data_IF_388012806658
#
_entry.id   IF_388012806658
#
_cell.length_a   1.000
_cell.length_b   1.000
_cell.length_c   1.000
_cell.angle_alpha   90.00
_cell.angle_beta   90.00
_cell.angle_gamma   90.00
#
_symmetry.space_group_name_H-M   'P 1'
#
loop_
_entity.id
_entity.type
_entity.pdbx_description
1 polymer ?
#
# COMPACT_ATOMS: atom_id res chain seq x y z
N UNK A 1 -12.50 5.27 -10.96
CA UNK A 1 -12.49 4.53 -9.68
C UNK A 1 -11.22 4.42 -9.34
N UNK A 2 -10.12 4.48 -9.70
CA UNK A 2 -8.80 4.47 -8.77
C UNK A 2 -8.41 5.80 -8.08
N UNK A 3 -8.78 6.94 -8.73
CA UNK A 3 -8.47 7.76 -8.16
C UNK A 3 -9.86 8.08 -6.67
N UNK A 4 -10.69 7.55 -6.95
CA UNK A 4 -11.89 7.52 -6.24
C UNK A 4 -11.13 6.51 -5.08
N UNK A 5 -11.25 5.61 -4.93
CA UNK A 5 -10.02 4.55 -3.97
C UNK A 5 -8.86 5.66 -3.00
N UNK A 6 -7.90 6.02 -3.91
CA UNK A 6 -6.78 6.52 -3.23
C UNK A 6 -7.60 8.16 -2.54
N UNK A 7 -8.61 8.54 -2.81
CA UNK A 7 -9.47 9.79 -2.03
C UNK A 7 -9.88 9.34 -0.73
N UNK A 8 -10.58 7.68 -0.79
CA UNK A 8 -11.55 7.33 -0.04
C UNK A 8 -9.90 6.70 1.30
N UNK A 9 -9.09 6.14 0.30
CA UNK A 9 -8.11 6.13 1.52
C UNK A 9 -8.20 4.45 2.11
N UNK A 10 -6.75 4.20 2.60
CA UNK A 10 -7.00 2.72 2.88
C UNK A 10 -7.69 2.38 3.63
N UNK A 11 -7.65 2.74 4.85
CA UNK A 11 -8.55 2.30 6.03
C UNK A 11 -9.96 2.19 5.36
N UNK A 12 -10.43 3.15 4.61
CA UNK A 12 -11.85 3.01 4.42
C UNK A 12 -12.30 2.26 3.69
N UNK A 13 -11.09 1.93 2.51
CA UNK A 13 -10.93 0.69 1.59
C UNK A 13 -11.30 -0.58 2.02
N UNK A 14 -10.56 -0.66 3.26
CA UNK A 14 -10.34 -1.89 4.05
C UNK A 14 -11.27 -2.53 4.56
N UNK A 15 -12.17 -1.27 5.49
CA UNK A 15 -13.66 -1.35 5.98
C UNK A 15 -14.25 -2.04 4.94
N UNK A 16 -14.82 -1.19 4.40
CA UNK A 16 -15.78 -1.06 3.38
C UNK A 16 -15.58 -2.50 2.43
N UNK A 17 -14.42 -2.84 1.82
CA UNK A 17 -14.36 -4.30 1.54
C UNK A 17 -14.68 -5.50 2.25
N UNK A 18 -14.68 -5.25 3.72
CA UNK A 18 -15.04 -6.42 4.54
C UNK A 18 -13.97 -6.95 5.66
N UNK A 19 -12.92 -6.03 5.63
CA UNK A 19 -11.79 -6.00 6.12
C UNK A 19 -11.04 -7.16 5.83
N UNK A 20 -10.41 -6.93 4.39
CA UNK A 20 -9.92 -8.07 3.81
C UNK A 20 -8.77 -7.27 3.21
N UNK A 21 -7.45 -7.71 2.96
CA UNK A 21 -5.88 -7.41 1.81
C UNK A 21 -5.41 -6.33 3.06
N UNK A 22 -5.40 -6.50 4.22
CA UNK A 22 -4.54 -5.55 5.16
C UNK A 22 -3.23 -6.05 5.05
N UNK A 23 -2.18 -5.36 4.95
CA UNK A 23 -1.01 -5.52 4.69
C UNK A 23 -0.21 -4.98 5.95
N UNK A 24 -0.39 -6.35 7.12
CA UNK A 24 0.33 -6.43 8.40
C UNK A 24 2.00 -5.75 8.23
N UNK A 25 2.75 -5.05 7.97
CA UNK A 25 4.07 -4.46 7.63
C UNK A 25 3.93 -2.88 8.37
N UNK A 26 5.71 -2.63 9.41
CA UNK A 26 5.65 -1.58 9.30
C UNK A 26 6.30 -0.88 8.26
N UNK A 27 5.63 0.02 7.72
CA UNK A 27 6.50 0.56 6.33
C UNK A 27 6.52 1.85 6.74
N UNK A 28 7.87 2.58 5.96
CA UNK A 28 7.60 4.00 5.79
C UNK A 28 7.40 4.34 4.59
N UNK A 29 6.48 5.79 4.89
CA UNK A 29 5.87 6.39 3.83
C UNK A 29 6.98 7.57 3.52
N UNK A 30 7.34 7.29 2.18
CA UNK A 30 8.78 8.63 2.25
C UNK A 30 8.05 9.96 1.83
N UNK A 31 7.36 9.91 1.31
CA UNK A 31 6.71 11.35 0.75
C UNK A 31 5.17 11.49 1.28
N UNK A 32 5.56 12.32 2.29
CA UNK A 32 4.12 12.84 3.51
C UNK A 32 2.92 12.77 2.27
N UNK A 33 1.79 12.37 3.13
CA UNK A 33 0.26 13.40 2.20
C UNK A 33 -0.12 12.38 1.27
N UNK A 34 0.97 11.53 0.45
CA UNK A 34 0.99 10.78 -0.37
C UNK A 34 0.04 9.87 -0.31
N UNK A 35 -1.28 9.66 -1.49
CA UNK A 35 -2.31 8.91 -1.71
C UNK A 35 -2.66 8.19 -2.41
N UNK A 36 -2.30 7.19 -3.10
CA UNK A 36 -2.02 6.12 -4.46
C UNK A 36 -3.15 5.02 -4.44
N UNK A 37 -4.12 4.54 -5.92
CA UNK A 37 -4.54 3.50 -5.96
C UNK A 37 -3.88 3.02 -7.41
N UNK A 38 -3.77 1.98 -7.30
CA UNK A 38 -2.88 1.40 -8.77
C UNK A 38 -2.79 -0.07 -8.92
N UNK A 39 -2.67 -0.34 -10.21
CA UNK A 39 -2.69 -2.23 -9.97
C UNK A 39 -0.85 -2.77 -10.09
N UNK A 40 -0.93 -3.85 -9.33
CA UNK A 40 0.52 -3.72 -9.23
C UNK A 40 1.37 -4.65 -9.82
N UNK A 41 2.32 -4.46 -10.23
CA UNK A 41 3.55 -5.01 -10.74
C UNK A 41 4.20 -5.44 -9.88
N UNK A 42 4.14 -7.02 -10.06
CA UNK A 42 4.69 -7.48 -8.64
C UNK A 42 6.52 -8.24 -9.31
N UNK A 43 7.01 -7.87 -8.42
CA UNK A 43 8.70 -8.58 -8.29
C UNK A 43 8.82 -9.38 -7.41
N UNK A 44 9.68 -10.64 -7.56
CA UNK A 44 10.25 -11.06 -6.84
C UNK A 44 12.07 -11.35 -7.13
N UNK A 45 12.68 -10.58 -6.34
CA UNK A 45 13.84 -10.46 -6.26
C UNK A 45 14.72 -11.87 -5.56
N UNK A 46 15.71 -12.69 -6.02
CA UNK A 46 16.62 -13.37 -5.67
C UNK A 46 17.04 -12.59 -4.03
N UNK A 47 16.75 -13.53 -2.80
CA UNK A 47 17.65 -12.98 -1.57
C UNK A 47 18.99 -12.02 -1.62
N UNK A 48 18.94 -10.27 -1.00
CA UNK A 48 19.74 -9.63 -1.73
C UNK A 48 20.03 -9.05 -2.68
N UNK A 49 19.69 -9.39 -3.66
CA UNK A 49 20.03 -8.77 -5.44
C UNK A 49 18.54 -8.11 -5.76
N UNK A 50 18.97 -7.23 -6.41
CA UNK A 50 17.51 -5.94 -7.44
C UNK A 50 17.76 -6.54 -8.84
N UNK A 51 18.30 -7.74 -9.56
CA UNK A 51 18.32 -7.99 -10.88
C UNK A 51 16.83 -7.42 -11.39
N UNK A 52 15.98 -8.08 -10.82
CA UNK A 52 15.07 -8.08 -11.25
C UNK A 52 14.22 -7.04 -11.18
N UNK A 53 14.33 -5.74 -10.08
CA UNK A 53 13.84 -4.57 -10.30
C UNK A 53 14.73 -4.09 -11.70
N UNK A 54 15.63 -4.37 -12.07
CA UNK A 54 15.91 -3.59 -13.60
C UNK A 54 15.63 -4.31 -14.61
N UNK A 55 14.92 -5.32 -14.79
CA UNK A 55 14.16 -5.90 -15.79
C UNK A 55 12.81 -5.29 -15.42
N UNK A 56 12.02 -5.30 -14.27
CA UNK A 56 10.69 -4.93 -14.25
C UNK A 56 10.40 -3.09 -15.19
N UNK A 57 11.72 -2.76 -14.81
CA UNK A 57 11.21 -1.23 -15.68
C UNK A 57 11.16 -1.06 -17.09
N UNK A 58 11.54 -2.17 -17.49
CA UNK A 58 10.98 -2.97 -18.87
C UNK A 58 9.73 -3.03 -18.93
N UNK A 59 9.18 -3.78 -17.91
CA UNK A 59 8.02 -4.30 -18.08
C UNK A 59 6.30 -3.24 -17.34
N UNK A 60 6.97 -1.90 -16.77
CA UNK A 60 6.30 -1.32 -16.14
C UNK A 60 5.18 -0.66 -17.05
N UNK A 61 4.13 -0.39 -16.76
CA UNK A 61 2.79 -0.06 -17.29
C UNK A 61 2.86 1.62 -16.38
N UNK A 62 2.89 2.96 -17.40
CA UNK A 62 1.82 4.15 -16.32
C UNK A 62 0.58 3.73 -15.70
N UNK A 63 0.98 4.36 -14.54
CA UNK A 63 -0.30 4.00 -12.97
C UNK A 63 0.15 2.93 -12.55
N UNK A 64 0.76 1.88 -12.93
CA UNK A 64 1.08 0.67 -11.96
C UNK A 64 1.87 1.52 -10.34
N UNK A 65 1.74 0.59 -9.28
CA UNK A 65 2.29 0.16 -8.21
C UNK A 65 3.22 -0.75 -8.53
N UNK A 66 4.46 -0.64 -8.12
CA UNK A 66 5.49 -1.12 -8.37
C UNK A 66 6.06 -1.99 -7.04
N UNK A 67 6.01 -3.35 -6.84
CA UNK A 67 5.37 -4.16 -5.30
C UNK A 67 6.94 -4.89 -5.64
N UNK A 68 7.91 -4.46 -5.11
CA UNK A 68 9.61 -5.52 -4.70
C UNK A 68 9.66 -6.10 -3.87
N UNK A 69 9.67 -7.39 -4.02
CA UNK A 69 10.03 -8.51 -2.63
C UNK A 69 11.34 -9.37 -2.92
N UNK A 70 11.37 -9.70 -1.62
CA UNK A 70 12.52 -10.86 -1.31
C UNK A 70 12.12 -11.81 -0.90
N UNK A 71 12.60 -13.34 -1.14
CA UNK A 71 12.01 -14.21 -0.25
C UNK A 71 11.97 -13.90 0.95
N UNK A 72 12.91 -13.19 1.90
CA UNK A 72 12.34 -13.05 3.51
C UNK A 72 12.93 -11.31 3.22
N UNK A 73 11.80 -10.88 3.51
CA UNK A 73 12.30 -9.37 3.84
C UNK A 73 13.35 -8.96 4.27
N UNK A 74 14.30 -8.61 4.44
CA UNK A 74 15.38 -8.12 4.85
C UNK A 74 15.85 -6.86 4.35
N UNK A 75 17.19 -5.77 5.47
CA UNK A 75 17.41 -4.34 5.73
C UNK A 75 18.49 -4.25 3.94
N UNK A 76 18.07 -4.40 3.41
CA UNK A 76 19.16 -4.47 1.75
C UNK A 76 18.18 -3.36 1.03
N UNK A 77 18.95 -2.87 0.64
CA UNK A 77 18.34 -1.44 -0.38
C UNK A 77 18.48 -2.31 -1.96
N UNK A 78 16.55 -2.73 -1.88
CA UNK A 78 16.38 -3.08 -3.49
C UNK A 78 16.38 -1.87 -4.47
N UNK A 79 16.16 -0.71 -3.81
CA UNK A 79 15.93 0.51 -4.96
C UNK A 79 16.80 2.10 -4.34
N UNK A 80 16.72 2.67 -4.94
CA UNK A 80 17.81 4.23 -4.69
C UNK A 80 17.04 5.23 -6.35
N UNK A 81 18.22 5.77 -5.98
CA UNK A 81 17.71 6.90 -7.04
C UNK A 81 17.54 7.06 -8.26
N UNK A 82 18.76 6.15 -8.90
CA UNK A 82 18.66 6.12 -10.19
C UNK A 82 17.35 4.71 -10.82
N UNK A 83 17.24 3.94 -10.10
CA UNK A 83 16.13 2.69 -10.35
C UNK A 83 14.80 3.99 -10.11
N UNK A 84 14.55 4.89 -9.11
CA UNK A 84 13.09 5.26 -8.63
C UNK A 84 12.86 6.30 -9.96
N UNK A 85 13.98 6.90 -10.19
CA UNK A 85 13.85 8.16 -11.57
C UNK A 85 13.42 7.25 -12.62
N UNK A 86 13.93 6.01 -12.68
CA UNK A 86 13.50 4.93 -13.99
C UNK A 86 12.09 4.82 -13.84
N UNK A 87 11.63 4.48 -12.63
CA UNK A 87 10.17 3.93 -12.67
C UNK A 87 8.82 4.90 -12.60
N UNK A 88 9.80 6.28 -12.02
CA UNK A 88 8.98 7.69 -12.36
C UNK A 88 8.94 8.06 -13.54
N UNK A 89 10.37 8.03 -14.49
CA UNK A 89 10.11 8.23 -16.46
C UNK A 89 8.96 7.51 -16.50
N UNK A 90 8.80 6.01 -16.66
CA UNK A 90 7.76 4.99 -16.99
C UNK A 90 6.23 5.38 -16.26
N UNK A 91 6.19 6.48 -16.16
CA UNK A 91 5.09 6.04 -15.16
C UNK A 91 4.29 5.55 -13.61
N UNK A 92 5.32 4.84 -13.44
CA UNK A 92 5.07 4.42 -11.75
C UNK A 92 4.25 5.48 -11.40
N UNK A 93 2.93 4.83 -10.24
CA UNK A 93 2.06 5.47 -9.62
C UNK A 93 2.32 5.59 -8.17
N UNK A 94 3.56 4.32 -7.73
CA UNK A 94 3.99 4.24 -6.41
C UNK A 94 4.80 3.13 -6.33
N UNK A 95 5.75 3.47 -5.30
CA UNK A 95 6.46 1.79 -5.50
C UNK A 95 6.02 1.39 -3.93
N UNK A 96 5.54 0.29 -3.62
CA UNK A 96 5.65 -0.79 -2.11
C UNK A 96 7.38 -1.33 -2.30
N UNK A 97 8.15 -1.30 -1.32
CA UNK A 97 9.38 -2.31 -1.03
C UNK A 97 9.36 -2.64 0.25
N UNK A 98 8.87 -4.42 -0.09
CA UNK A 98 9.42 -5.11 0.98
C UNK A 98 10.28 -5.38 1.48
N UNK A 99 11.34 -4.40 1.55
CA UNK A 99 12.90 -4.38 1.84
C UNK A 99 13.42 -2.92 1.84
N UNK A 100 14.25 -2.72 1.86
CA UNK A 100 15.33 -1.41 2.41
C UNK A 100 14.96 -0.88 1.13
N UNK A 101 15.10 0.91 0.97
CA UNK A 101 15.77 1.85 0.14
C UNK A 101 16.97 2.36 0.29
N UNK A 102 17.52 3.32 -0.74
CA UNK A 102 18.68 4.15 -0.32
C UNK A 102 18.67 5.93 -0.48
N UNK A 103 19.47 6.17 -0.75
CA UNK A 103 19.47 7.60 -1.08
C UNK A 103 18.06 8.56 -1.06
N UNK A 104 17.61 8.72 0.38
CA UNK A 104 16.37 9.15 0.94
C UNK A 104 16.24 10.27 1.09
N UNK A 105 16.95 11.38 0.29
CA UNK A 105 16.88 12.82 0.45
C UNK A 105 16.68 12.87 -1.02
N UNK A 106 17.32 12.67 -2.15
CA UNK A 106 17.09 12.60 -3.15
C UNK A 106 15.73 11.80 -3.74
N UNK A 107 14.91 10.60 -2.97
CA UNK A 107 14.05 10.02 -3.53
C UNK A 107 12.69 11.16 -2.95
N UNK A 108 12.89 11.62 -1.93
CA UNK A 108 12.20 12.72 -0.98
C UNK A 108 11.53 13.81 -1.61
N UNK A 109 12.86 14.43 -2.84
CA UNK A 109 13.11 15.58 -3.11
C UNK A 109 12.57 15.28 -4.60
N UNK A 110 12.71 14.11 -5.30
CA UNK A 110 11.77 13.15 -6.35
C UNK A 110 10.37 13.37 -6.32
N UNK A 111 9.64 13.17 -4.90
CA UNK A 111 8.32 13.09 -4.71
C UNK A 111 7.78 11.67 -5.39
N UNK A 112 8.29 10.66 -5.75
CA UNK A 112 7.44 10.04 -6.14
C UNK A 112 7.06 8.96 -4.97
N UNK A 113 5.69 8.44 -4.86
CA UNK A 113 5.14 7.65 -3.94
C UNK A 113 6.07 6.73 -3.25
N UNK A 114 6.45 6.07 -2.36
CA UNK A 114 7.35 5.36 -1.68
C UNK A 114 7.08 5.14 -0.53
N UNK A 115 6.85 3.51 -0.22
CA UNK A 115 6.18 2.92 1.09
C UNK A 115 7.63 1.81 1.22
N UNK A 116 8.05 1.72 2.33
CA UNK A 116 9.47 0.91 2.29
C UNK A 116 9.46 0.27 3.71
N UNK A 117 10.40 -0.95 3.86
CA UNK A 117 10.42 -1.36 5.78
C UNK A 117 11.55 -0.63 6.00
N UNK A 118 12.71 -0.28 5.66
CA UNK A 118 13.95 0.42 5.77
C UNK A 118 14.51 1.24 4.74
N UNK A 119 15.42 2.41 5.35
CA UNK A 119 15.87 3.09 4.80
C UNK A 119 17.16 2.48 5.45
N UNK A 120 18.30 1.76 4.20
CA UNK A 120 19.50 1.66 4.46
C UNK A 120 20.71 1.69 3.53
N UNK A 121 21.72 2.36 3.90
CA UNK A 121 22.89 2.11 2.73
C UNK A 121 23.51 0.70 2.26
N UNK A 122 23.48 -0.11 3.04
CA UNK A 122 24.03 -1.97 2.21
C UNK A 122 22.87 -1.69 0.92
N UNK A 123 23.65 -1.80 -0.53
CA UNK A 123 22.47 -1.83 -1.74
C UNK A 123 22.80 -3.48 -2.07
N UNK A 124 21.93 -3.69 -2.86
CA UNK A 124 21.79 -5.00 -3.27
C UNK A 124 23.15 -5.89 -4.38
N UNK A 125 23.12 -6.75 -4.60
CA UNK A 125 23.67 -7.55 -5.99
C UNK A 125 23.24 -7.46 -7.36
N UNK A 126 23.57 -7.94 -8.14
CA UNK A 126 22.86 -8.27 -10.23
C UNK A 126 23.24 -9.19 -10.47
N UNK A 127 22.77 -10.56 -9.46
CA UNK A 127 23.80 -11.67 -9.67
C UNK A 127 22.89 -13.03 -10.33
N UNK A 128 21.37 -12.92 -9.71
CA UNK A 128 20.76 -13.58 -9.39
C UNK A 128 19.19 -13.07 -9.84
N UNK A 129 18.85 -14.17 -11.18
CA UNK A 129 17.59 -14.24 -11.48
C UNK A 129 16.14 -14.26 -10.66
N UNK A 130 15.60 -14.05 -10.20
CA UNK A 130 13.94 -13.70 -9.49
C UNK A 130 12.78 -14.37 -10.64
N UNK A 131 11.84 -13.71 -10.38
CA UNK A 131 10.45 -13.53 -11.02
C UNK A 131 9.69 -12.15 -11.30
N UNK A 132 9.38 -12.05 -12.43
CA UNK A 132 8.08 -11.00 -12.78
C UNK A 132 6.65 -11.69 -12.65
N UNK A 133 5.47 -10.63 -12.20
CA UNK A 133 4.21 -10.76 -12.42
C UNK A 133 3.63 -12.50 -11.84
N UNK A 134 4.37 -12.53 -11.19
CA UNK A 134 3.84 -13.82 -10.15
C UNK A 134 3.51 -13.62 -8.90
N UNK A 135 2.53 -14.05 -8.32
CA UNK A 135 1.99 -13.69 -6.88
C UNK A 135 3.24 -13.52 -5.53
N UNK A 136 2.58 -12.50 -5.15
CA UNK A 136 4.11 -11.89 -3.90
C UNK A 136 3.53 -11.73 -2.42
N UNK A 137 3.92 -12.34 -1.69
CA UNK A 137 3.29 -11.98 -0.10
C UNK A 137 4.20 -11.01 0.64
N UNK A 138 3.13 -9.52 1.13
CA UNK A 138 4.00 -8.53 1.97
C UNK A 138 2.72 -8.25 3.02
N UNK A 139 3.21 -8.44 4.52
CA UNK A 139 2.75 -8.52 5.31
C UNK A 139 1.73 -9.11 5.53
N UNK A 140 1.57 -10.95 5.35
CA UNK A 140 0.74 -11.73 5.35
C UNK A 140 -0.60 -11.95 4.36
N UNK A 141 -0.30 -10.78 3.30
CA UNK A 141 -1.11 -10.77 2.33
C UNK A 141 -0.81 -11.02 0.75
N UNK A 142 -1.39 -12.10 0.13
CA UNK A 142 -1.05 -12.35 -0.98
C UNK A 142 -1.28 -11.42 -2.33
N UNK A 143 -0.46 -10.59 -2.91
CA UNK A 143 -0.60 -10.14 -3.79
C UNK A 143 -0.67 -10.63 -5.26
N UNK A 144 -1.51 -10.40 -6.14
CA UNK A 144 -1.55 -11.10 -7.78
C UNK A 144 -0.98 -9.52 -8.32
N UNK A 145 -0.67 -10.14 -9.76
CA UNK A 145 -0.09 -9.06 -10.79
C UNK A 145 -1.65 -8.29 -11.20
N UNK A 146 -1.90 -7.23 -11.25
CA UNK A 146 -3.27 -6.24 -11.18
C UNK A 146 -4.18 -6.08 -10.17
N UNK A 147 -3.80 -6.70 -8.98
CA UNK A 147 -4.67 -6.17 -7.95
C UNK A 147 -4.64 -4.92 -7.55
N UNK A 148 -5.61 -4.03 -6.75
CA UNK A 148 -5.37 -2.79 -6.64
C UNK A 148 -5.11 -2.56 -5.43
N UNK A 149 -3.82 -1.78 -5.77
CA UNK A 149 -3.31 -1.31 -4.01
C UNK A 149 -3.84 0.02 -3.82
N UNK A 150 -4.18 0.51 -2.61
CA UNK A 150 -4.53 1.46 -2.07
C UNK A 150 -3.55 1.68 -0.42
N UNK A 151 -2.72 3.00 -0.54
CA UNK A 151 -1.64 3.46 -0.44
C UNK A 151 -1.96 5.01 0.11
N UNK A 152 -1.80 4.93 1.97
CA UNK A 152 -1.43 6.35 2.10
C UNK A 152 -0.66 6.14 3.86
N UNK A 153 -0.97 7.57 4.66
CA UNK A 153 -0.27 7.42 5.67
C UNK A 153 -0.53 6.23 6.58
N UNK A 154 -1.53 5.22 6.58
CA UNK A 154 -2.06 4.70 7.77
C UNK A 154 -1.57 3.42 7.20
N UNK A 155 -0.92 3.16 5.85
CA UNK A 155 -0.94 1.89 5.22
C UNK A 155 -1.04 1.53 4.20
N UNK A 156 -1.13 0.30 3.77
CA UNK A 156 -1.69 -0.49 2.91
C UNK A 156 -2.72 -1.29 2.49
N UNK A 157 -4.19 -1.13 1.82
CA UNK A 157 -4.55 -1.85 1.71
C UNK A 157 -4.99 -2.35 0.47
N UNK A 158 -5.02 -4.02 -0.16
CA UNK A 158 -4.73 -4.84 -1.19
C UNK A 158 -6.31 -5.33 -1.80
N UNK A 159 -6.93 -4.91 -2.92
CA UNK A 159 -8.23 -5.37 -3.30
C UNK A 159 -7.92 -5.93 -4.06
N UNK A 160 -8.51 -7.40 -4.64
CA UNK A 160 -8.21 -8.15 -5.83
C UNK A 160 -9.14 -7.70 -6.83
N UNK A 161 -8.54 -7.89 -7.85
CA UNK A 161 -8.76 -7.21 -9.41
C UNK A 161 -10.24 -7.18 -9.85
N UNK A 162 -10.80 -8.45 -9.64
CA UNK A 162 -12.48 -8.80 -9.75
C UNK A 162 -13.17 -8.14 -8.97
N UNK A 163 -12.96 -7.40 -7.50
CA UNK A 163 -13.43 -7.12 -6.13
C UNK A 163 -13.32 -5.73 -6.24
N UNK A 164 -12.80 -4.70 -7.23
CA UNK A 164 -12.91 -3.23 -7.41
C UNK A 164 -14.16 -2.80 -6.70
N UNK A 165 -15.13 -2.74 -8.13
CA UNK A 165 -16.43 -2.34 -8.03
C UNK A 165 -16.92 -2.59 -6.91
N UNK A 166 -17.57 -3.67 -6.06
CA UNK A 166 -17.80 -4.11 -5.11
C UNK A 166 -17.54 -3.19 -3.94
N UNK A 167 -15.95 -2.88 -3.88
CA UNK A 167 -15.07 -2.59 -2.52
C UNK A 167 -15.65 -1.52 -2.55
N UNK A 168 -15.18 -0.69 -3.71
CA UNK A 168 -15.58 1.02 -4.37
C UNK A 168 -16.77 1.34 -3.42
N UNK A 169 -18.00 0.46 -3.74
CA UNK A 169 -19.20 1.01 -3.79
C UNK A 169 -19.16 0.11 -1.87
N UNK A 170 -18.71 -0.51 -1.22
CA UNK A 170 -18.80 -0.27 0.04
C UNK A 170 -17.93 0.44 0.92
N UNK A 171 -16.65 0.84 0.76
CA UNK A 171 -16.00 2.14 1.14
C UNK A 171 -16.89 3.64 1.08
N UNK A 172 -17.37 3.88 -0.63
CA UNK A 172 -18.13 4.93 -0.58
C UNK A 172 -19.47 5.30 0.30
N UNK A 173 -20.27 3.77 0.79
CA UNK A 173 -21.51 3.81 1.51
C UNK A 173 -20.83 3.56 3.23
N UNK A 174 -19.65 3.64 3.56
CA UNK A 174 -18.98 3.68 5.03
C UNK A 174 -19.01 4.77 4.91
N UNK A 175 -18.20 5.53 3.93
CA UNK A 175 -17.64 6.96 4.19
C UNK A 175 -19.16 8.26 4.16
N UNK A 176 -20.31 7.42 3.70
CA UNK A 176 -21.71 8.38 3.88
C UNK A 176 -21.84 8.05 5.20
N UNK A 177 -21.76 7.00 5.66
CA UNK A 177 -22.52 7.07 7.19
C UNK A 177 -21.47 6.88 8.29
N UNK A 178 -20.26 7.86 8.12
CA UNK A 178 -18.81 8.23 8.91
C UNK A 178 -19.34 9.11 8.53
N UNK A 179 -19.76 10.37 7.85
CA UNK A 179 -19.87 11.84 7.32
C UNK A 179 -21.24 12.63 8.23
N UNK A 180 -22.46 11.34 8.15
CA UNK A 180 -23.66 11.62 8.80
C UNK A 180 -23.02 11.54 10.42
N UNK A 181 -22.74 11.00 10.93
CA UNK A 181 -22.00 10.18 12.42
C UNK A 181 -20.98 11.71 13.21
N UNK A 182 -20.00 11.87 11.95
CA UNK A 182 -19.39 12.86 12.24
C UNK A 182 -20.36 14.43 12.63
N UNK A 183 -21.35 14.92 11.82
CA UNK A 183 -21.90 15.47 12.01
C UNK A 183 -22.70 15.63 13.63
N UNK A 184 -23.29 14.55 14.13
CA UNK A 184 -23.69 13.80 15.29
C UNK A 184 -22.77 14.01 16.27
N UNK A 185 -21.49 13.65 16.27
CA UNK A 185 -20.25 13.53 17.21
C UNK A 185 -19.55 15.24 17.52
N UNK A 186 -20.05 16.32 16.48
CA UNK A 186 -19.59 17.00 16.47
C UNK A 186 -20.77 18.04 17.45
N UNK A 187 -21.42 17.87 17.39
CA UNK A 187 -22.78 18.17 18.15
C UNK A 187 -23.03 17.84 19.60
N UNK A 188 -21.82 16.80 19.54
CA UNK A 188 -21.93 16.86 21.43
C UNK A 188 -22.46 15.34 21.50
N UNK A 189 -23.05 14.25 20.45
CA UNK A 189 -23.39 13.41 20.52
C UNK A 189 -22.30 12.29 20.94
N UNK A 190 -22.83 11.13 21.69
CA UNK A 190 -20.92 10.31 22.61
C UNK A 190 -21.80 9.24 21.22
N UNK A 191 -20.63 8.53 20.87
CA UNK A 191 -20.44 6.96 19.86
C UNK A 191 -21.13 5.86 21.05
N UNK A 192 -20.99 6.11 21.93
CA UNK A 192 -21.13 5.11 23.20
C UNK A 192 -22.56 5.36 23.29
N UNK A 193 -23.39 6.36 23.29
CA UNK A 193 -24.81 6.25 23.32
C UNK A 193 -25.17 5.82 21.72
N UNK A 194 -25.13 6.27 20.87
CA UNK A 194 -25.56 5.87 19.27
C UNK A 194 -25.18 5.05 18.78
N UNK A 195 -24.04 3.71 19.86
CA UNK A 195 -23.99 2.72 18.80
C UNK A 195 -23.96 1.51 19.66
N UNK A 196 -24.95 2.05 21.08
CA UNK A 196 -25.16 1.05 21.61
C UNK A 196 -24.58 0.43 23.02
N UNK A 197 -23.49 1.10 22.67
CA UNK A 197 -22.22 0.20 23.58
C UNK A 197 -22.40 0.44 25.31
N UNK A 198 -23.39 1.09 26.06
CA UNK A 198 -23.77 1.66 27.05
C UNK A 198 -24.30 -0.25 27.61
N UNK A 199 -25.10 -0.31 26.61
CA UNK A 199 -25.82 -1.84 26.90
C UNK A 199 -25.13 -2.85 27.11
N UNK A 200 -24.11 -2.98 26.39
CA UNK A 200 -22.78 -3.63 26.07
C UNK A 200 -21.88 -3.84 27.43
N UNK A 201 -21.43 -2.86 27.86
CA UNK A 201 -20.79 -2.39 28.85
C UNK A 201 -21.61 -2.92 30.59
N UNK A 202 -22.92 -2.79 30.12
CA UNK A 202 -23.44 -2.68 31.75
C UNK A 202 -24.29 -3.95 31.74
N UNK A 203 -24.40 -4.66 30.83
CA UNK A 203 -24.66 -5.92 30.78
C UNK A 203 -23.53 -7.09 30.97
N UNK A 204 -22.30 -6.93 30.95
CA UNK A 204 -20.91 -7.68 31.40
C UNK A 204 -21.10 -7.29 32.72
N UNK A 205 -21.35 -6.49 33.18
CA UNK A 205 -20.79 -6.20 34.41
C UNK A 205 -22.32 -6.72 35.22
N UNK A 206 -22.99 -7.27 35.49
CA UNK A 206 -23.92 -8.24 35.85
C UNK A 206 -23.61 -9.54 35.48
#
# INVERSE_FOLDING_TARGET
MLDELARLGSATVYEGGGRIGYVDADLIQLTPGSRVAGPARTVTCAQGDNLMVHAAMAALQPGEVLVLTMPEPAPVALIGDLLATQAKVHGAAAILVDAAIRDREELEEMGLPIWTRWVRVKGADKDTAGSLDVPVTVGGVTINPGDILVLDADGVAVVEADDVARVLEGATAREDKEAAKRERLQAGELSYEMDGLRAVVEGAAS
#
